data_IF_047329850020
#
_entry.id   IF_047329850020
#
_cell.length_a   1.000
_cell.length_b   1.000
_cell.length_c   1.000
_cell.angle_alpha   90.00
_cell.angle_beta   90.00
_cell.angle_gamma   90.00
#
_symmetry.space_group_name_H-M   'P 1'
#
loop_
_entity.id
_entity.type
_entity.pdbx_description
1 polymer ?
#
# COMPACT_ATOMS: atom_id res chain seq x y z
N UNK A 1 -25.28 3.65 -0.05
CA UNK A 1 -24.00 3.59 -0.47
C UNK A 1 -23.06 4.06 -0.23
N UNK A 2 -21.85 3.98 0.23
CA UNK A 2 -20.66 4.86 0.75
C UNK A 2 -19.98 5.83 -0.48
N UNK A 3 -20.13 6.49 -1.13
CA UNK A 3 -19.68 7.39 -2.11
C UNK A 3 -18.29 7.74 -1.58
N UNK A 4 -17.01 7.44 -2.55
CA UNK A 4 -15.43 8.31 -2.33
C UNK A 4 -15.28 9.41 -1.65
N UNK A 5 -14.54 9.88 -0.45
CA UNK A 5 -14.75 10.89 -0.01
C UNK A 5 -14.15 11.75 -0.91
N UNK A 6 -13.55 12.20 -1.97
CA UNK A 6 -13.37 12.95 -2.91
C UNK A 6 -13.22 12.46 -4.13
N UNK A 7 -13.63 13.43 -4.69
CA UNK A 7 -13.67 13.73 -6.75
C UNK A 7 -12.44 14.11 -6.71
N UNK A 8 -11.46 14.19 -6.06
CA UNK A 8 -10.75 14.62 -6.78
C UNK A 8 -9.75 13.82 -7.90
N UNK A 9 -9.14 14.77 -9.28
CA UNK A 9 -9.02 14.13 -10.34
C UNK A 9 -7.35 13.59 -10.01
N UNK A 10 -6.75 13.70 -8.88
CA UNK A 10 -5.39 13.30 -8.48
C UNK A 10 -5.52 11.75 -8.03
N UNK A 11 -4.98 10.92 -9.00
CA UNK A 11 -4.59 9.67 -8.22
C UNK A 11 -3.32 8.94 -8.27
N UNK A 12 -3.12 8.77 -7.09
CA UNK A 12 -1.40 8.28 -7.36
C UNK A 12 -0.95 7.45 -8.28
N UNK A 13 0.08 7.29 -8.85
CA UNK A 13 0.66 6.52 -9.37
C UNK A 13 0.91 4.52 -8.61
N UNK A 14 0.67 3.40 -8.92
CA UNK A 14 0.59 2.70 -8.73
C UNK A 14 2.03 2.35 -8.25
N UNK A 15 2.38 1.73 -6.97
CA UNK A 15 3.73 1.07 -5.99
C UNK A 15 3.96 2.54 -5.48
N UNK A 16 3.88 4.00 -5.71
CA UNK A 16 4.31 5.01 -5.28
C UNK A 16 4.40 5.15 -3.90
N UNK A 17 3.57 4.68 -3.06
CA UNK A 17 3.95 4.41 -1.41
C UNK A 17 4.98 3.66 -0.93
N UNK A 18 5.01 2.14 -2.22
CA UNK A 18 6.38 1.39 -1.65
C UNK A 18 7.63 1.97 -1.66
N UNK A 19 7.73 2.95 -2.79
CA UNK A 19 8.46 3.89 -3.07
C UNK A 19 8.78 5.02 -1.94
N UNK A 20 7.99 5.13 -1.35
CA UNK A 20 8.15 6.64 0.07
C UNK A 20 8.50 5.22 1.18
N UNK A 21 7.78 4.20 1.02
CA UNK A 21 8.06 3.40 2.77
C UNK A 21 9.23 3.02 2.61
N UNK A 22 10.11 2.56 1.66
CA UNK A 22 11.77 2.64 1.36
C UNK A 22 12.62 3.00 1.65
N UNK A 23 12.03 3.94 1.04
CA UNK A 23 12.82 5.23 1.57
C UNK A 23 12.67 5.81 2.88
N UNK A 24 11.86 5.86 3.56
CA UNK A 24 11.01 5.51 4.94
C UNK A 24 12.16 4.67 5.91
N UNK A 25 12.49 3.54 5.79
CA UNK A 25 13.21 2.62 5.89
C UNK A 25 14.72 2.81 6.04
N UNK A 26 14.98 3.11 5.22
CA UNK A 26 16.43 3.32 4.67
C UNK A 26 16.92 4.56 5.48
N UNK A 27 16.07 5.32 6.05
CA UNK A 27 16.16 6.63 6.22
C UNK A 27 16.00 6.21 8.24
N UNK A 28 15.47 5.40 8.50
CA UNK A 28 15.44 4.93 9.73
C UNK A 28 16.88 4.29 10.38
N UNK A 29 17.33 3.56 9.18
CA UNK A 29 17.79 2.61 9.20
C UNK A 29 19.37 3.22 9.03
N UNK A 30 19.59 4.64 8.73
CA UNK A 30 20.49 5.12 8.50
C UNK A 30 21.05 6.22 9.23
N UNK A 31 20.24 6.51 9.79
CA UNK A 31 20.14 8.36 10.54
C UNK A 31 20.36 9.11 9.98
N UNK A 32 20.44 9.58 8.57
CA UNK A 32 21.25 10.82 7.92
C UNK A 32 21.52 11.63 8.50
N UNK A 33 22.43 13.24 8.30
CA UNK A 33 21.63 14.67 8.57
C UNK A 33 21.48 15.25 7.58
N UNK A 34 21.57 14.77 6.70
CA UNK A 34 20.83 15.11 5.50
C UNK A 34 19.64 14.35 4.92
N UNK A 35 18.70 14.31 5.41
CA UNK A 35 17.53 13.59 4.65
C UNK A 35 17.24 13.66 2.97
N UNK A 36 17.30 15.12 2.48
CA UNK A 36 17.13 15.20 0.87
C UNK A 36 18.38 14.37 0.33
N UNK A 37 19.46 14.43 0.55
CA UNK A 37 21.01 14.49 -0.23
C UNK A 37 20.93 12.74 -0.19
N UNK A 38 20.54 12.60 0.98
CA UNK A 38 20.50 10.71 0.98
C UNK A 38 19.17 10.44 -0.06
N UNK A 39 18.15 10.83 0.36
CA UNK A 39 16.87 10.51 -0.97
C UNK A 39 16.82 10.34 -1.90
N UNK A 40 17.78 11.26 -2.81
CA UNK A 40 18.56 12.15 -3.87
C UNK A 40 19.33 10.45 -4.49
N UNK A 41 19.85 10.21 -3.58
CA UNK A 41 20.90 9.14 -3.75
C UNK A 41 20.66 8.21 -3.52
N UNK A 42 19.82 7.44 -2.70
CA UNK A 42 18.94 6.57 -2.79
C UNK A 42 17.68 5.85 -3.90
N UNK A 43 17.31 6.95 -4.35
CA UNK A 43 16.42 7.00 -5.91
C UNK A 43 17.29 6.96 -6.82
N UNK A 44 18.39 7.45 -6.60
CA UNK A 44 19.06 7.44 -8.16
C UNK A 44 19.81 5.98 -8.15
N UNK A 45 20.19 5.12 -7.08
CA UNK A 45 20.58 3.96 -6.71
C UNK A 45 19.63 2.88 -6.95
N UNK A 46 17.96 3.27 -7.32
CA UNK A 46 17.29 2.54 -7.61
C UNK A 46 16.85 2.52 -8.75
N UNK A 47 17.33 3.43 -9.45
CA UNK A 47 16.91 4.12 -11.08
C UNK A 47 18.21 3.33 -11.57
N UNK A 48 19.49 2.71 -11.40
CA UNK A 48 20.69 2.27 -11.28
C UNK A 48 20.39 0.67 -11.40
N UNK A 49 19.95 0.29 -10.61
CA UNK A 49 19.55 -1.25 -10.11
C UNK A 49 18.21 -1.60 -10.98
N UNK A 50 17.38 -0.93 -11.48
CA UNK A 50 16.28 -1.37 -12.54
C UNK A 50 17.13 -1.60 -13.95
N UNK A 51 17.54 -0.22 -14.03
CA UNK A 51 18.70 -0.51 -15.62
C UNK A 51 19.40 -1.49 -15.96
N UNK A 52 19.74 -1.80 -14.97
CA UNK A 52 20.60 -3.40 -14.59
C UNK A 52 20.22 -4.34 -14.42
N UNK A 53 19.13 -4.70 -13.45
CA UNK A 53 18.67 -5.81 -13.59
C UNK A 53 17.42 -5.62 -14.14
N UNK A 54 16.32 -5.20 -15.23
CA UNK A 54 15.18 -5.10 -15.52
C UNK A 54 14.16 -5.07 -14.27
N UNK A 55 14.49 -5.08 -13.05
CA UNK A 55 13.79 -5.45 -12.00
C UNK A 55 13.21 -4.68 -11.68
N UNK A 56 11.92 -4.34 -11.07
CA UNK A 56 11.07 -3.12 -10.89
C UNK A 56 10.85 -3.46 -8.94
N UNK A 57 11.60 -2.49 -8.35
CA UNK A 57 11.21 -2.08 -7.46
C UNK A 57 10.00 -2.06 -6.57
N UNK A 58 9.38 -1.64 -7.44
CA UNK A 58 8.40 -0.65 -7.49
C UNK A 58 7.18 -1.70 -7.80
N UNK A 59 7.31 -2.43 -9.22
CA UNK A 59 6.03 -3.84 -9.26
C UNK A 59 5.28 -4.58 -8.18
N UNK A 60 6.34 -5.26 -7.20
CA UNK A 60 5.82 -5.80 -5.84
C UNK A 60 4.78 -4.72 -5.05
N UNK A 61 4.87 -4.08 -5.07
CA UNK A 61 4.09 -2.55 -3.89
C UNK A 61 2.39 -2.47 -5.15
N UNK A 62 2.75 -1.98 -6.40
CA UNK A 62 2.08 -2.05 -7.46
C UNK A 62 0.93 -3.23 -7.53
N UNK A 63 0.70 -4.43 -7.44
CA UNK A 63 0.87 -5.52 -7.02
C UNK A 63 -0.26 -5.57 -6.09
N UNK A 64 0.11 -5.46 -5.06
CA UNK A 64 -0.56 -5.23 -3.30
C UNK A 64 -1.30 -4.28 -3.20
N UNK A 65 -1.17 -3.28 -4.06
CA UNK A 65 -1.98 -2.27 -4.33
C UNK A 65 -3.28 -2.29 -4.90
N UNK A 66 -3.24 -3.25 -6.24
CA UNK A 66 -3.95 -4.18 -7.67
C UNK A 66 -5.00 -4.98 -6.76
N UNK A 67 -4.29 -5.91 -5.90
CA UNK A 67 -5.39 -6.62 -5.29
C UNK A 67 -6.10 -6.67 -4.08
N UNK A 68 -5.53 -5.39 -3.30
CA UNK A 68 -6.55 -4.52 -2.16
C UNK A 68 -7.64 -3.71 -2.67
N UNK A 69 -7.47 -3.51 -4.23
CA UNK A 69 -8.74 -2.75 -5.11
C UNK A 69 -9.51 -3.64 -5.82
N UNK A 70 -8.69 -5.12 -5.95
CA UNK A 70 -9.76 -6.08 -6.70
C UNK A 70 -10.78 -6.77 -5.34
N UNK A 71 -9.97 -7.21 -4.66
CA UNK A 71 -10.66 -8.10 -3.80
C UNK A 71 -11.90 -7.03 -2.74
N UNK A 72 -13.23 -7.69 -2.83
CA UNK A 72 -13.85 -6.87 -1.67
C UNK A 72 -14.25 -6.91 -0.52
N UNK A 73 -13.78 -5.73 0.28
CA UNK A 73 -13.35 -5.70 1.77
C UNK A 73 -13.93 -6.73 2.57
N UNK A 74 -12.96 -7.32 3.32
CA UNK A 74 -13.64 -8.34 4.35
C UNK A 74 -15.11 -7.84 4.43
N UNK A 75 -16.16 -8.71 4.75
CA UNK A 75 -17.22 -8.18 5.06
C UNK A 75 -17.17 -8.90 6.26
N UNK A 76 -17.07 -8.16 7.06
CA UNK A 76 -17.42 -8.26 8.91
C UNK A 76 -19.07 -8.05 8.52
N UNK A 77 -19.94 -9.09 8.94
CA UNK A 77 -20.98 -9.14 9.06
C UNK A 77 -21.64 -10.53 8.11
N UNK A 78 -21.61 -11.35 8.83
CA UNK A 78 -22.81 -12.05 9.35
C UNK A 78 -22.94 -12.92 10.57
N UNK A 79 -24.35 -13.94 11.39
CA UNK A 79 -25.41 -12.69 11.36
C UNK A 79 -25.42 -12.38 12.76
N UNK A 80 -26.90 -12.18 13.73
CA UNK A 80 -26.94 -11.94 15.02
C UNK A 80 -26.89 -13.06 15.38
N UNK A 81 -26.27 -14.31 16.45
CA UNK A 81 -27.06 -15.20 17.50
C UNK A 81 -28.56 -14.79 17.48
N UNK A 82 -29.52 -16.18 16.44
CA UNK A 82 -30.72 -16.44 16.77
C UNK A 82 -30.89 -17.12 18.04
N UNK A 83 -31.45 -16.28 18.83
CA UNK A 83 -32.26 -17.30 19.87
C UNK A 83 -32.61 -18.67 19.66
N UNK A 84 -32.48 -19.29 20.35
CA UNK A 84 -33.12 -20.65 20.54
C UNK A 84 -34.22 -20.15 21.30
N UNK A 85 -35.03 -19.64 21.41
CA UNK A 85 -36.71 -20.16 22.23
C UNK A 85 -37.16 -20.74 21.37
N UNK A 86 -37.68 -21.62 20.90
CA UNK A 86 -38.79 -22.41 20.69
C UNK A 86 -39.10 -23.58 21.69
N UNK A 87 -39.69 -23.83 23.03
CA UNK A 87 -40.45 -24.18 23.46
C UNK A 87 -42.09 -23.68 22.89
N UNK A 88 -42.83 -24.36 22.42
CA UNK A 88 -43.24 -25.74 23.22
C UNK A 88 -43.61 -27.05 22.47
N UNK A 89 -44.19 -27.94 23.18
CA UNK A 89 -44.94 -29.22 22.61
C UNK A 89 -45.27 -30.39 23.79
#
# INVERSE_FOLDING_TARGET
>A
MSVPFSSTPLRLPAGFGNLLEGLALEVLREQPDDVVSFAARHFQALLERRRETSADPVAWGAQLEDELLSHPPFQVGRPPLQRFRSAPG
#
